data_IF_140685981274
#
_entry.id   IF_140685981274
#
_cell.length_a   1.000
_cell.length_b   1.000
_cell.length_c   1.000
_cell.angle_alpha   90.00
_cell.angle_beta   90.00
_cell.angle_gamma   90.00
#
_symmetry.space_group_name_H-M   'P 1'
#
loop_
_entity.id
_entity.type
_entity.pdbx_description
1 polymer ?
#
# COMPACT_ATOMS: atom_id res chain seq x y z
N UNK A 1 -1.51 34.20 -0.30
CA UNK A 1 -0.99 32.49 -0.07
C UNK A 1 -2.39 32.48 1.19
N UNK A 2 -3.57 32.22 1.00
CA UNK A 2 -4.90 32.05 2.05
C UNK A 2 -4.72 30.99 3.04
N UNK A 3 -3.67 30.02 2.91
CA UNK A 3 -4.21 28.54 3.80
C UNK A 3 -2.73 28.82 4.80
N UNK A 4 -1.40 29.10 4.30
CA UNK A 4 -0.27 29.12 5.48
C UNK A 4 -0.56 29.23 7.01
N UNK A 5 -1.52 30.07 7.32
CA UNK A 5 -2.05 30.32 8.91
C UNK A 5 -2.34 29.35 9.46
N UNK A 6 -3.24 28.13 8.42
CA UNK A 6 -3.98 27.21 9.12
C UNK A 6 -3.18 26.18 9.06
N UNK A 7 -2.65 25.41 7.83
CA UNK A 7 -2.10 24.63 7.90
C UNK A 7 -0.60 24.61 8.05
N UNK A 8 0.37 25.69 8.38
CA UNK A 8 1.63 25.37 8.57
C UNK A 8 2.34 25.75 7.47
N UNK A 9 3.43 26.33 7.30
CA UNK A 9 4.76 26.20 5.88
C UNK A 9 4.71 24.93 5.11
N UNK A 10 5.30 23.69 6.21
CA UNK A 10 5.81 22.64 5.83
C UNK A 10 4.76 21.67 5.12
N UNK A 11 3.51 22.30 5.21
CA UNK A 11 2.21 21.97 4.06
C UNK A 11 2.46 22.28 2.92
N UNK A 12 2.86 23.48 2.44
CA UNK A 12 2.41 23.94 1.35
C UNK A 12 3.83 23.89 0.41
N UNK A 13 4.52 23.49 0.54
CA UNK A 13 5.91 23.08 0.23
C UNK A 13 5.78 21.98 -0.28
N UNK A 14 4.65 21.05 0.40
CA UNK A 14 4.48 19.46 -0.12
C UNK A 14 2.94 19.54 -1.42
N UNK A 15 2.47 20.56 -0.74
CA UNK A 15 1.35 20.51 -1.95
C UNK A 15 1.86 21.03 -3.05
N UNK A 16 2.69 22.21 -2.95
CA UNK A 16 3.15 22.72 -4.51
C UNK A 16 3.60 21.55 -5.03
N UNK A 17 5.24 20.72 -4.13
CA UNK A 17 5.46 19.51 -4.89
C UNK A 17 4.79 18.84 -5.54
N UNK A 18 3.72 17.91 -5.03
CA UNK A 18 2.92 17.13 -5.42
C UNK A 18 2.04 18.06 -6.61
N UNK A 19 1.77 19.42 -6.71
CA UNK A 19 1.13 20.00 -7.77
C UNK A 19 2.23 19.73 -8.95
N UNK A 20 3.10 20.59 -9.03
CA UNK A 20 4.19 20.27 -10.04
C UNK A 20 4.34 18.49 -10.32
N UNK A 21 4.67 17.22 -9.39
CA UNK A 21 4.66 15.94 -9.63
C UNK A 21 3.17 15.86 -10.65
N UNK A 22 2.13 16.42 -10.26
CA UNK A 22 0.97 16.13 -10.73
C UNK A 22 1.14 16.66 -12.81
N UNK A 23 1.60 17.64 -12.71
CA UNK A 23 1.59 18.58 -13.74
C UNK A 23 2.72 17.84 -15.20
N UNK A 24 4.16 17.36 -14.46
CA UNK A 24 4.78 16.83 -15.09
C UNK A 24 4.95 15.16 -15.22
N UNK A 25 3.87 14.88 -14.76
CA UNK A 25 3.37 13.27 -14.75
C UNK A 25 2.74 12.86 -16.50
N UNK A 26 3.19 12.22 -16.81
CA UNK A 26 2.78 11.99 -18.33
C UNK A 26 3.60 13.04 -19.58
N UNK A 27 4.13 13.36 -19.17
CA UNK A 27 5.05 14.60 -20.47
C UNK A 27 5.67 13.68 -20.69
N UNK A 28 5.82 13.47 -22.14
CA UNK A 28 6.55 12.78 -23.37
C UNK A 28 8.14 13.73 -23.04
N UNK A 29 8.28 15.27 -23.34
CA UNK A 29 9.63 15.67 -23.35
C UNK A 29 10.90 15.47 -22.23
N UNK A 30 9.70 14.38 -20.97
CA UNK A 30 10.76 14.12 -19.95
C UNK A 30 11.66 12.74 -19.97
N UNK A 31 11.36 12.35 -21.70
CA UNK A 31 11.59 10.68 -22.11
C UNK A 31 10.93 9.71 -21.72
N UNK A 32 10.93 8.85 -22.96
CA UNK A 32 9.99 7.74 -23.50
C UNK A 32 10.37 6.14 -23.65
N UNK A 33 9.58 5.43 -22.81
CA UNK A 33 9.79 4.03 -23.88
C UNK A 33 9.06 3.75 -24.81
N UNK A 34 9.51 3.69 -25.27
CA UNK A 34 8.59 2.46 -26.24
C UNK A 34 8.42 1.05 -26.03
N UNK A 35 7.15 0.66 -25.20
CA UNK A 35 6.37 -0.53 -25.39
C UNK A 35 6.27 -1.51 -26.49
N UNK A 36 7.14 -2.47 -27.17
CA UNK A 36 6.29 -2.87 -28.25
C UNK A 36 6.00 -4.83 -27.71
N UNK A 37 4.76 -5.31 -28.16
CA UNK A 37 4.74 -6.71 -27.81
C UNK A 37 5.31 -7.60 -28.30
N UNK A 38 6.06 -8.95 -28.08
CA UNK A 38 7.12 -8.70 -29.21
C UNK A 38 6.29 -10.55 -30.11
N UNK A 39 5.50 -10.70 -29.37
CA UNK A 39 4.13 -11.48 -30.14
C UNK A 39 3.70 -10.92 -31.68
N UNK A 40 3.78 -11.23 -32.51
CA UNK A 40 3.99 -11.56 -34.09
C UNK A 40 2.47 -10.95 -34.57
N UNK A 41 1.41 -11.60 -33.74
CA UNK A 41 -0.12 -11.34 -33.96
C UNK A 41 -0.53 -10.42 -33.50
N UNK A 42 0.05 -9.94 -32.53
CA UNK A 42 -0.57 -8.81 -31.52
C UNK A 42 -0.45 -7.61 -31.62
N UNK A 43 0.48 -7.39 -32.35
CA UNK A 43 1.05 -5.81 -33.03
C UNK A 43 1.06 -4.89 -32.09
N UNK A 44 1.01 -5.07 -30.78
CA UNK A 44 0.36 -3.99 -29.69
C UNK A 44 1.07 -2.82 -29.32
N UNK A 45 1.88 -1.80 -29.62
CA UNK A 45 2.90 -0.98 -29.14
C UNK A 45 2.53 0.61 -28.72
N UNK A 46 2.87 0.89 -27.62
CA UNK A 46 2.25 2.21 -26.85
C UNK A 46 3.54 2.71 -26.44
N UNK A 47 3.65 3.79 -26.13
CA UNK A 47 4.80 5.24 -25.84
C UNK A 47 4.59 5.18 -24.29
N UNK A 48 4.98 5.08 -22.86
CA UNK A 48 4.88 4.74 -21.75
C UNK A 48 6.07 6.28 -21.44
N UNK A 49 5.73 7.75 -20.87
CA UNK A 49 6.35 8.04 -19.87
C UNK A 49 6.97 8.21 -18.87
N UNK A 50 8.37 8.44 -19.03
CA UNK A 50 9.03 8.11 -17.40
C UNK A 50 8.22 8.98 -16.48
N UNK A 51 8.11 10.21 -16.53
CA UNK A 51 7.26 11.00 -15.92
C UNK A 51 6.12 10.42 -14.90
N UNK A 52 5.42 9.47 -15.56
CA UNK A 52 4.37 8.71 -14.74
C UNK A 52 4.87 7.90 -13.69
N UNK A 53 5.27 8.62 -12.45
CA UNK A 53 6.00 7.14 -11.74
C UNK A 53 5.13 8.11 -10.04
N UNK A 54 3.87 9.08 -9.96
CA UNK A 54 3.30 9.42 -8.87
C UNK A 54 2.35 8.75 -8.16
N UNK A 55 2.84 8.28 -6.67
CA UNK A 55 1.58 8.00 -5.92
C UNK A 55 0.35 8.69 -5.76
N UNK A 56 -0.94 8.26 -5.06
CA UNK A 56 -1.98 8.66 -4.89
C UNK A 56 -2.39 10.20 -5.73
N UNK A 57 -1.50 10.79 -6.55
CA UNK A 57 -1.96 12.10 -7.17
C UNK A 57 -2.48 11.50 -8.98
N UNK A 58 -1.87 10.81 -9.72
CA UNK A 58 -2.45 10.67 -10.82
C UNK A 58 -2.97 9.26 -10.88
N UNK A 59 -4.56 8.79 -11.23
CA UNK A 59 -5.18 8.15 -10.69
C UNK A 59 -4.55 6.87 -11.63
N UNK A 60 -4.07 6.52 -12.61
CA UNK A 60 -3.52 5.74 -13.82
C UNK A 60 -2.04 5.26 -13.33
N UNK A 61 -1.42 6.09 -12.83
CA UNK A 61 0.31 5.66 -11.85
C UNK A 61 -0.21 4.94 -10.92
N UNK A 62 -0.94 5.74 -9.72
CA UNK A 62 -1.54 5.21 -8.55
C UNK A 62 -2.71 3.56 -8.66
N UNK A 63 -3.03 3.49 -9.47
CA UNK A 63 -3.80 1.93 -9.87
C UNK A 63 -2.91 0.82 -10.25
N UNK A 64 -2.55 1.60 -11.41
CA UNK A 64 -1.11 0.71 -11.67
C UNK A 64 -0.43 0.25 -10.73
N UNK A 65 0.13 1.17 -9.39
CA UNK A 65 1.33 0.62 -8.50
C UNK A 65 0.43 -0.31 -7.60
N UNK A 66 -0.91 0.04 -7.54
CA UNK A 66 -1.64 -0.90 -6.59
C UNK A 66 -1.85 -2.34 -7.06
N UNK A 67 -2.37 -2.18 -8.82
CA UNK A 67 -2.14 -3.63 -9.24
C UNK A 67 -0.92 -4.39 -8.85
N UNK A 68 0.55 -3.90 -9.14
CA UNK A 68 1.37 -4.31 -9.20
C UNK A 68 2.12 -4.62 -7.46
N UNK A 69 1.16 -3.95 -6.84
CA UNK A 69 1.76 -4.17 -5.37
C UNK A 69 1.18 -5.84 -5.13
N UNK A 70 -0.64 -5.20 -5.72
CA UNK A 70 -1.66 -7.00 -5.29
C UNK A 70 -1.06 -7.90 -5.99
N UNK A 71 -0.18 -7.97 -7.25
CA UNK A 71 0.02 -8.81 -7.64
C UNK A 71 1.23 -9.62 -7.07
N UNK A 72 2.32 -8.91 -6.41
CA UNK A 72 3.48 -9.05 -5.62
C UNK A 72 3.36 -9.47 -4.25
N UNK A 73 1.85 -8.96 -3.82
CA UNK A 73 1.90 -9.67 -2.20
C UNK A 73 1.19 -11.16 -2.46
N UNK A 74 0.27 -11.23 -3.64
CA UNK A 74 -0.18 -12.66 -4.32
C UNK A 74 0.65 -13.51 -4.45
N UNK A 75 1.65 -12.71 -5.47
CA UNK A 75 2.37 -13.82 -5.91
C UNK A 75 3.57 -14.33 -4.77
N UNK A 76 4.97 -13.14 -4.18
CA UNK A 76 5.90 -12.99 -3.36
C UNK A 76 5.04 -13.40 -2.09
N UNK A 77 4.85 -12.65 -0.95
CA UNK A 77 4.30 -12.44 0.00
C UNK A 77 3.32 -13.24 0.60
N UNK A 78 2.47 -13.83 -0.46
CA UNK A 78 1.02 -14.82 0.45
C UNK A 78 1.68 -16.11 0.15
N UNK A 79 2.64 -16.43 -0.77
CA UNK A 79 3.02 -17.70 -1.77
C UNK A 79 3.86 -18.13 -0.36
N UNK A 80 5.26 -17.53 -0.47
CA UNK A 80 6.48 -17.52 0.05
C UNK A 80 6.27 -17.89 1.08
N UNK A 81 5.88 -19.05 1.48
CA UNK A 81 6.30 -20.12 2.63
C UNK A 81 6.61 -21.45 2.02
N UNK A 82 7.97 -22.43 2.44
CA UNK A 82 7.64 -23.57 2.79
C UNK A 82 7.08 -24.18 3.87
N UNK A 83 5.90 -24.79 3.75
CA UNK A 83 5.34 -25.96 5.25
C UNK A 83 5.44 -27.00 4.72
N UNK A 84 6.13 -27.91 5.74
CA UNK A 84 6.24 -29.29 5.57
C UNK A 84 5.17 -30.23 4.52
N UNK A 85 6.40 -31.35 4.39
CA UNK A 85 5.72 -32.97 4.04
C UNK A 85 4.28 -32.84 4.40
N UNK A 86 3.55 -33.25 3.09
CA UNK A 86 2.19 -33.74 2.90
C UNK A 86 1.21 -33.66 1.44
N UNK A 87 2.30 -34.98 0.99
CA UNK A 87 1.39 -35.52 -0.27
C UNK A 87 1.08 -34.92 -1.61
N UNK A 88 1.78 -35.47 -2.36
CA UNK A 88 1.85 -35.16 -3.68
C UNK A 88 0.46 -35.57 -4.38
N UNK A 89 0.15 -34.34 -5.19
CA UNK A 89 -1.31 -34.83 -6.12
C UNK A 89 -2.26 -33.40 -5.95
N UNK A 90 -2.19 -32.54 -5.44
CA UNK A 90 -2.78 -31.64 -5.34
C UNK A 90 -2.41 -30.44 -5.04
N UNK A 91 -2.13 -29.53 -6.23
CA UNK A 91 -1.43 -28.11 -6.21
C UNK A 91 -2.30 -26.80 -5.63
N UNK A 92 -2.69 -27.56 -4.70
CA UNK A 92 -3.53 -26.49 -3.08
C UNK A 92 -1.98 -25.48 -2.81
N UNK A 93 -1.78 -24.09 -2.87
CA UNK A 93 -0.65 -23.59 -2.62
C UNK A 93 -0.87 -23.41 -0.92
N UNK A 94 0.31 -23.43 -0.13
CA UNK A 94 -0.09 -23.49 1.27
C UNK A 94 -0.26 -22.10 1.46
N UNK A 95 -1.16 -21.58 1.46
CA UNK A 95 -1.82 -20.00 1.85
C UNK A 95 -1.33 -20.03 3.72
N UNK A 96 -0.58 -19.12 3.47
CA UNK A 96 -0.29 -18.95 5.61
C UNK A 96 -1.75 -17.89 5.16
N UNK A 97 -2.47 -18.65 6.81
CA UNK A 97 -3.55 -17.76 7.51
C UNK A 97 -3.52 -16.49 7.12
N UNK A 98 -3.86 -15.81 6.30
CA UNK A 98 -3.94 -14.21 6.80
C UNK A 98 -5.39 -14.03 7.12
N UNK A 99 -5.69 -13.09 8.07
CA UNK A 99 -6.33 -12.09 9.16
C UNK A 99 -6.60 -10.99 9.10
N UNK A 100 -7.56 -10.43 8.37
CA UNK A 100 -7.96 -8.73 8.58
C UNK A 100 -8.83 -8.69 9.70
N UNK A 101 -7.90 -7.54 10.20
CA UNK A 101 -8.76 -6.94 11.53
C UNK A 101 -8.52 -5.47 10.95
N UNK A 102 -10.64 -5.05 11.00
CA UNK A 102 -10.95 -3.90 10.88
C UNK A 102 -11.40 -3.13 12.26
N UNK A 103 -10.50 -2.43 12.30
CA UNK A 103 -11.00 -1.62 13.88
C UNK A 103 -11.70 0.03 13.13
N UNK A 104 -12.87 0.01 14.00
CA UNK A 104 -13.49 0.97 13.70
C UNK A 104 -13.20 2.08 14.71
N UNK A 105 -12.88 3.70 14.11
CA UNK A 105 -12.62 4.61 15.66
C UNK A 105 -13.56 5.64 15.23
N UNK A 106 -14.06 5.52 17.24
CA UNK A 106 -15.28 6.54 17.08
C UNK A 106 -14.49 7.95 16.60
N UNK A 107 -16.01 8.46 15.93
CA UNK A 107 -15.72 9.91 15.54
C UNK A 107 -14.94 11.16 16.37
N UNK A 108 -15.18 10.95 17.64
CA UNK A 108 -14.27 12.13 18.40
C UNK A 108 -13.02 11.79 17.88
N UNK A 109 -12.24 10.91 18.30
CA UNK A 109 -10.94 10.65 18.28
C UNK A 109 -10.56 10.85 16.78
N UNK A 110 -11.40 10.72 15.64
CA UNK A 110 -10.20 10.67 14.22
C UNK A 110 -9.83 12.05 14.44
N UNK A 111 -10.08 13.41 14.94
CA UNK A 111 -9.89 14.25 14.98
C UNK A 111 -8.63 14.46 15.62
N UNK A 112 -8.69 13.94 16.58
CA UNK A 112 -7.18 13.84 17.40
C UNK A 112 -5.79 12.61 16.57
N UNK A 113 -5.94 11.75 15.97
CA UNK A 113 -5.14 10.68 14.73
C UNK A 113 -5.45 11.53 13.91
N UNK A 114 -5.89 12.29 13.10
CA UNK A 114 -5.95 14.03 12.42
C UNK A 114 -4.78 14.47 12.23
N UNK A 115 -4.42 14.49 13.76
CA UNK A 115 -3.43 16.21 13.80
C UNK A 115 -2.39 15.50 14.26
N UNK A 116 -2.28 14.00 14.81
CA UNK A 116 -1.14 13.49 15.48
C UNK A 116 -1.12 12.32 15.08
N UNK A 117 0.22 12.38 13.75
CA UNK A 117 0.52 10.44 13.46
C UNK A 117 1.24 10.12 14.25
N UNK A 118 1.72 10.39 15.18
CA UNK A 118 3.14 9.90 16.41
C UNK A 118 1.90 9.35 17.35
N UNK A 119 1.20 9.54 17.64
CA UNK A 119 0.01 8.59 18.44
C UNK A 119 -1.03 7.27 17.53
N UNK A 120 -1.20 7.68 16.51
CA UNK A 120 -1.50 6.13 15.02
C UNK A 120 -0.41 5.32 15.50
N UNK A 121 0.97 5.85 15.65
CA UNK A 121 1.87 4.45 15.01
C UNK A 121 2.20 3.79 16.55
N UNK A 122 2.03 4.31 17.44
CA UNK A 122 1.94 4.21 19.06
C UNK A 122 0.90 3.29 19.08
N UNK A 123 -0.32 3.32 18.98
CA UNK A 123 -1.35 2.79 18.72
C UNK A 123 -1.36 1.19 17.68
N UNK A 124 -1.12 1.37 16.62
CA UNK A 124 -0.83 0.62 16.29
C UNK A 124 0.30 -0.81 16.84
N UNK A 125 1.55 -0.01 17.13
CA UNK A 125 2.74 -1.07 18.34
C UNK A 125 1.39 -1.82 19.23
N UNK A 126 0.48 -1.13 19.38
CA UNK A 126 -0.30 -1.66 20.92
C UNK A 126 -1.10 -2.92 20.16
N UNK A 127 -2.04 -2.50 18.78
CA UNK A 127 -2.60 -3.82 18.78
C UNK A 127 -1.89 -4.88 17.82
N UNK A 128 -0.51 -4.45 17.21
CA UNK A 128 0.73 -5.85 17.09
C UNK A 128 0.71 -6.33 18.51
N UNK A 129 0.84 -6.01 19.14
CA UNK A 129 1.39 -6.59 21.03
C UNK A 129 0.22 -7.49 21.50
N UNK A 130 -1.54 -6.73 21.63
CA UNK A 130 -2.06 -7.36 21.66
C UNK A 130 -2.69 -8.67 20.73
N UNK A 131 -2.74 -8.63 19.72
CA UNK A 131 -2.78 -9.97 18.78
C UNK A 131 -1.76 -10.63 18.94
N UNK A 132 -0.78 -10.31 19.13
CA UNK A 132 0.61 -11.23 19.19
C UNK A 132 0.40 -12.06 20.85
N UNK A 133 0.05 -11.63 21.76
CA UNK A 133 0.38 -12.01 22.83
C UNK A 133 -1.27 -13.18 22.94
N UNK A 134 -2.25 -12.25 22.21
CA UNK A 134 -3.60 -13.27 22.25
C UNK A 134 -3.26 -14.75 21.29
N UNK A 135 -2.66 -14.75 20.31
CA UNK A 135 -2.50 -16.07 19.44
C UNK A 135 -1.54 -17.17 20.35
N UNK A 136 -0.22 -16.12 20.89
CA UNK A 136 0.97 -16.75 21.80
C UNK A 136 0.16 -17.19 23.04
N UNK A 137 -0.88 -17.09 23.78
CA UNK A 137 -1.61 -17.49 24.59
C UNK A 137 -2.60 -18.91 24.03
N UNK A 138 -3.52 -18.83 23.39
CA UNK A 138 -4.19 -19.79 22.38
C UNK A 138 -3.61 -20.73 21.89
N UNK A 139 -2.40 -20.17 21.81
CA UNK A 139 -1.59 -21.48 20.95
C UNK A 139 -0.51 -22.61 21.68
N UNK A 140 -0.57 -21.79 23.06
CA UNK A 140 0.57 -22.32 24.03
C UNK A 140 2.07 -22.06 23.73
N UNK A 141 2.51 -21.38 22.33
CA UNK A 141 3.71 -20.85 21.62
C UNK A 141 3.53 -19.66 21.06
N UNK A 142 5.32 -19.08 21.07
CA UNK A 142 5.30 -17.97 20.45
C UNK A 142 4.87 -18.03 18.74
N UNK A 143 4.12 -17.31 19.06
CA UNK A 143 3.93 -16.83 17.16
C UNK A 143 5.04 -15.64 16.67
N UNK A 144 5.55 -15.93 15.81
CA UNK A 144 5.66 -14.97 14.65
C UNK A 144 4.96 -14.25 14.07
N UNK A 145 4.44 -13.32 13.61
CA UNK A 145 4.02 -12.52 12.16
C UNK A 145 4.18 -11.49 11.83
N UNK A 146 3.70 -10.69 11.00
CA UNK A 146 4.22 -9.53 10.09
C UNK A 146 2.65 -8.99 10.12
N UNK A 147 2.69 -7.64 10.64
CA UNK A 147 1.22 -7.03 10.66
C UNK A 147 1.50 -5.55 9.61
N UNK A 148 0.39 -5.63 8.59
CA UNK A 148 0.39 -4.26 8.10
C UNK A 148 -0.96 -3.58 8.37
N UNK A 149 -0.72 -2.46 8.98
CA UNK A 149 -1.53 -1.08 9.66
C UNK A 149 -1.86 -0.27 8.76
N UNK A 150 -2.97 0.13 8.17
CA UNK A 150 -3.40 0.95 7.88
C UNK A 150 -4.39 1.95 7.93
N UNK A 151 -4.54 3.00 8.33
CA UNK A 151 -5.27 4.20 8.24
C UNK A 151 -6.31 4.41 7.05
N UNK A 152 -7.09 3.92 7.19
CA UNK A 152 -8.78 4.40 5.85
C UNK A 152 -9.53 6.09 6.64
N UNK A 153 -9.46 6.80 5.74
CA UNK A 153 -10.50 7.38 6.04
C UNK A 153 -11.32 6.92 5.11
N UNK A 154 -12.58 6.99 5.50
CA UNK A 154 -13.44 7.00 4.29
C UNK A 154 -14.01 8.24 4.16
N UNK A 155 -14.16 8.35 3.17
CA UNK A 155 -13.91 9.20 2.42
C UNK A 155 -14.24 10.97 2.98
N UNK A 156 -13.21 11.56 3.06
CA UNK A 156 -12.94 12.97 3.17
C UNK A 156 -12.35 13.35 1.74
#
# INVERSE_FOLDING_TARGET
>A
MKYATDYGKFRLQRIENAGEKFITCGDYLHGIARIRCQNKDCGYDYFRPFSCKGFYLCPSCSQKRTLLLSEHFTEEVFLDLPWLHGRAGNRRFPTRPHRQFVFTLPKVLRLIFRRNRTLFAKVSRLINQLISDFYSYVTGRTIRFGMIVAHQTFGD
#
